data_IF_651855449100
#
_entry.id   IF_651855449100
#
_cell.length_a   1.000
_cell.length_b   1.000
_cell.length_c   1.000
_cell.angle_alpha   90.00
_cell.angle_beta   90.00
_cell.angle_gamma   90.00
#
_symmetry.space_group_name_H-M   'P 1'
#
loop_
_entity.id
_entity.type
_entity.pdbx_description
1 polymer ?
#
# COMPACT_ATOMS: atom_id res chain seq x y z
N UNK A 1 -4.57 -16.49 -23.16
CA UNK A 1 -4.49 -15.19 -22.21
C UNK A 1 -4.98 -15.31 -20.84
N UNK A 2 -6.13 -13.98 -21.00
CA UNK A 2 -6.62 -14.06 -20.17
C UNK A 2 -7.71 -14.92 -19.34
N UNK A 3 -8.17 -15.49 -20.37
CA UNK A 3 -9.31 -16.75 -20.30
C UNK A 3 -8.52 -18.44 -19.68
N UNK A 4 -7.18 -18.35 -19.89
CA UNK A 4 -6.20 -19.38 -18.99
C UNK A 4 -5.90 -18.98 -17.89
N UNK A 5 -5.85 -17.45 -17.63
CA UNK A 5 -5.46 -17.59 -16.37
C UNK A 5 -6.65 -17.46 -15.16
N UNK A 6 -8.00 -17.04 -16.13
CA UNK A 6 -9.12 -17.15 -15.36
C UNK A 6 -9.09 -18.46 -14.87
N UNK A 7 -9.17 -19.76 -16.04
CA UNK A 7 -9.56 -20.66 -15.71
C UNK A 7 -8.11 -21.51 -14.39
N UNK A 8 -7.13 -21.41 -14.61
CA UNK A 8 -5.78 -21.71 -14.02
C UNK A 8 -5.77 -20.84 -12.15
N UNK A 9 -7.21 -19.98 -12.11
CA UNK A 9 -7.00 -19.01 -10.92
C UNK A 9 -7.11 -19.85 -9.29
N UNK A 10 -6.31 -19.71 -9.00
CA UNK A 10 -6.50 -19.86 -7.30
C UNK A 10 -7.05 -18.87 -6.70
N UNK A 11 -8.16 -19.33 -5.54
CA UNK A 11 -8.42 -18.64 -4.60
C UNK A 11 -8.00 -18.78 -3.23
N UNK A 12 -6.92 -19.20 -3.22
CA UNK A 12 -5.73 -19.24 -1.79
C UNK A 12 -4.76 -17.87 -1.58
N UNK A 13 -4.55 -17.69 -0.82
CA UNK A 13 -3.55 -16.60 0.03
C UNK A 13 -2.47 -16.43 -1.40
N UNK A 14 -2.27 -15.01 -1.45
CA UNK A 14 -1.13 -14.32 -2.59
C UNK A 14 -0.12 -13.68 -2.01
N UNK A 15 0.60 -13.23 -2.68
CA UNK A 15 1.75 -12.52 -1.80
C UNK A 15 0.97 -11.56 -1.51
N UNK A 16 2.03 -11.26 0.09
CA UNK A 16 1.64 -10.06 1.01
C UNK A 16 1.81 -8.82 0.61
N UNK A 17 2.66 -8.38 -0.35
CA UNK A 17 2.96 -7.38 -0.62
C UNK A 17 2.06 -6.86 -2.15
N UNK A 18 1.44 -8.19 -2.63
CA UNK A 18 0.99 -7.90 -3.91
C UNK A 18 0.83 -8.38 -5.33
N UNK A 19 0.87 -8.80 -6.34
CA UNK A 19 0.50 -9.52 -6.92
C UNK A 19 2.27 -8.74 -7.88
N UNK A 20 3.03 -9.41 -8.19
CA UNK A 20 4.38 -9.16 -8.95
C UNK A 20 3.68 -8.46 -10.15
N UNK A 21 3.10 -8.93 -10.86
CA UNK A 21 3.13 -8.29 -12.04
C UNK A 21 2.30 -6.14 -11.88
N UNK A 22 1.51 -6.84 -10.76
CA UNK A 22 0.77 -5.33 -10.68
C UNK A 22 1.45 -4.48 -9.87
N UNK A 23 2.41 -4.78 -9.34
CA UNK A 23 3.43 -3.67 -8.36
C UNK A 23 4.29 -3.80 -9.60
N UNK A 24 5.26 -4.16 -10.73
CA UNK A 24 5.34 -4.05 -11.54
C UNK A 24 4.80 -2.61 -12.59
N UNK A 25 3.87 -2.84 -13.30
CA UNK A 25 2.97 -2.15 -13.84
C UNK A 25 2.61 -0.44 -12.73
N UNK A 26 2.23 -0.98 -11.48
CA UNK A 26 2.44 0.41 -10.71
C UNK A 26 3.71 1.61 -10.78
N UNK A 27 4.59 0.05 -10.23
CA UNK A 27 6.29 1.08 -10.32
C UNK A 27 6.23 1.68 -11.54
N UNK A 28 6.37 0.94 -12.69
CA UNK A 28 6.43 1.99 -14.19
C UNK A 28 5.84 3.54 -14.55
N UNK A 29 4.63 3.36 -13.36
CA UNK A 29 4.29 4.75 -13.44
C UNK A 29 5.18 5.70 -12.63
N UNK A 30 6.12 5.89 -11.83
CA UNK A 30 7.11 6.75 -11.77
C UNK A 30 8.39 6.45 -11.97
N UNK A 31 8.47 7.52 -11.85
CA UNK A 31 10.56 7.31 -12.67
C UNK A 31 11.48 6.88 -11.99
N UNK A 32 11.01 6.74 -10.20
CA UNK A 32 12.49 6.20 -9.26
C UNK A 32 11.87 5.14 -8.43
N UNK A 33 11.01 4.07 -8.77
CA UNK A 33 10.06 3.68 -7.57
C UNK A 33 10.47 2.14 -8.64
N UNK A 34 11.33 0.98 -7.43
CA UNK A 34 11.15 -0.37 -7.78
C UNK A 34 9.75 -0.92 -7.64
N UNK A 35 9.90 -2.04 -8.10
CA UNK A 35 8.28 -2.74 -7.83
C UNK A 35 8.57 -3.37 -6.61
N UNK A 36 10.07 -3.81 -6.05
CA UNK A 36 10.30 -4.26 -4.81
C UNK A 36 9.71 -3.08 -3.84
N UNK A 37 9.33 -1.78 -3.98
CA UNK A 37 8.84 -0.90 -2.85
C UNK A 37 7.70 -0.66 -2.92
N UNK A 38 6.94 -1.30 -3.77
CA UNK A 38 5.54 -1.44 -3.97
C UNK A 38 4.79 -2.35 -3.13
N UNK A 39 3.85 -1.81 -2.15
CA UNK A 39 2.82 -2.62 -2.26
C UNK A 39 1.37 -1.96 -2.27
N UNK A 40 0.51 -3.43 -2.64
CA UNK A 40 -0.84 -3.37 -3.13
C UNK A 40 -1.76 -3.55 -2.08
N UNK A 41 -2.68 -2.29 -1.39
CA UNK A 41 -3.64 -2.56 -0.64
C UNK A 41 -4.44 -1.83 -1.11
N UNK A 42 -5.55 -1.41 0.17
CA UNK A 42 -6.58 -0.50 -0.25
C UNK A 42 -6.26 0.79 0.29
N UNK A 43 -6.33 1.96 -0.18
CA UNK A 43 -5.94 3.04 0.00
C UNK A 43 -5.65 3.55 1.66
N UNK A 44 -6.77 3.17 2.64
CA UNK A 44 -6.74 3.00 3.69
C UNK A 44 -5.98 2.48 4.64
N UNK A 45 -5.90 1.07 4.27
CA UNK A 45 -4.88 0.29 4.69
C UNK A 45 -3.88 0.22 4.76
N UNK A 46 -3.66 1.01 3.62
CA UNK A 46 -1.65 1.90 3.23
C UNK A 46 -1.47 2.30 4.31
N UNK A 47 -2.21 3.13 4.61
CA UNK A 47 -2.39 4.66 5.55
C UNK A 47 -2.69 3.89 6.94
N UNK A 48 -3.00 3.10 7.42
CA UNK A 48 -3.12 2.70 8.75
C UNK A 48 -1.82 2.20 8.97
N UNK A 49 -1.35 0.86 7.91
CA UNK A 49 -0.25 -0.04 7.89
C UNK A 49 1.24 0.55 8.37
N UNK A 50 1.11 2.24 7.43
CA UNK A 50 1.95 2.84 7.17
C UNK A 50 2.33 3.87 8.84
N UNK A 51 1.05 4.33 9.42
CA UNK A 51 1.03 4.85 10.66
C UNK A 51 1.77 3.87 11.83
N UNK A 52 1.39 2.68 11.67
CA UNK A 52 1.40 1.75 12.70
C UNK A 52 2.89 1.22 12.23
N UNK A 53 3.88 0.85 11.33
CA UNK A 53 4.74 0.70 11.13
C UNK A 53 6.19 1.74 11.09
N UNK A 54 5.69 3.21 10.79
CA UNK A 54 6.83 3.92 11.12
C UNK A 54 6.72 4.87 12.41
N UNK A 55 5.21 5.08 13.34
CA UNK A 55 5.85 5.98 14.01
C UNK A 55 6.03 5.71 15.34
N UNK A 56 6.72 6.21 16.22
CA UNK A 56 6.40 5.76 17.70
C UNK A 56 6.06 7.00 18.52
N UNK A 57 5.91 6.26 19.62
CA UNK A 57 5.19 7.44 20.79
C UNK A 57 6.51 8.55 21.29
N UNK A 58 6.11 9.91 21.16
CA UNK A 58 6.93 10.95 21.19
C UNK A 58 7.36 11.71 19.61
N UNK A 59 6.99 10.62 18.84
CA UNK A 59 7.17 11.13 17.21
C UNK A 59 6.32 12.79 17.20
N UNK A 60 6.79 14.09 16.61
CA UNK A 60 6.22 14.92 16.33
C UNK A 60 6.14 14.68 14.75
N UNK A 61 4.49 14.90 14.30
CA UNK A 61 4.44 14.35 13.14
C UNK A 61 4.17 15.65 12.24
N UNK A 62 4.13 16.44 10.93
CA UNK A 62 3.26 17.29 10.27
C UNK A 62 2.43 17.03 9.26
N UNK A 63 1.16 17.79 9.44
CA UNK A 63 0.44 16.87 8.78
C UNK A 63 -0.78 18.52 7.74
N UNK A 64 -1.22 18.01 6.95
CA UNK A 64 -1.78 18.77 6.01
C UNK A 64 -2.96 19.09 6.83
N UNK A 65 -4.36 20.11 6.98
CA UNK A 65 -4.87 20.60 7.71
C UNK A 65 -5.66 21.85 7.11
N UNK A 66 -6.94 21.50 6.66
CA UNK A 66 -7.88 20.29 6.72
C UNK A 66 -7.44 19.28 5.68
N UNK A 67 -7.55 18.04 6.11
CA UNK A 67 -7.13 16.93 5.47
C UNK A 67 -8.02 15.64 5.87
N UNK A 68 -7.38 14.47 5.13
CA UNK A 68 -8.13 13.23 5.13
C UNK A 68 -7.93 12.79 6.55
N UNK A 69 -9.06 12.42 7.38
CA UNK A 69 -8.66 12.29 8.43
C UNK A 69 -7.99 11.31 8.85
N UNK A 70 -7.78 10.34 8.44
CA UNK A 70 -6.54 8.93 8.88
C UNK A 70 -5.48 9.42 8.76
N UNK A 71 -5.04 10.69 8.48
CA UNK A 71 -3.56 11.34 8.13
C UNK A 71 -3.24 12.01 9.49
N UNK A 72 -4.08 12.35 10.16
CA UNK A 72 -3.90 13.13 11.94
C UNK A 72 -4.47 12.01 12.97
N UNK A 73 -5.73 11.37 12.82
CA UNK A 73 -6.38 10.93 13.95
C UNK A 73 -5.35 9.68 13.92
N UNK A 74 -5.10 8.96 13.34
CA UNK A 74 -4.24 7.58 13.29
C UNK A 74 -2.56 7.72 14.17
N UNK A 75 -2.22 9.04 13.57
CA UNK A 75 -0.93 9.63 14.14
C UNK A 75 -1.36 10.28 15.68
N UNK A 76 -2.55 10.21 16.18
CA UNK A 76 -2.59 11.06 17.42
C UNK A 76 -3.14 9.66 18.53
N UNK A 77 -3.07 8.89 17.85
CA UNK A 77 -3.89 7.30 17.98
C UNK A 77 -2.77 6.48 19.26
#
# INVERSE_FOLDING_TARGET
>A
ESLERWRSLSLGYTESQGLPELRKEIASMYDSVSPDEVICAAPEEVIYLTMRAVLREGDTVIVTFPGYQSLYELAES
#
